data_IF_379561088587
#
_entry.id   IF_379561088587
#
_cell.length_a   1.000
_cell.length_b   1.000
_cell.length_c   1.000
_cell.angle_alpha   90.00
_cell.angle_beta   90.00
_cell.angle_gamma   90.00
#
_symmetry.space_group_name_H-M   'P 1'
#
loop_
_entity.id
_entity.type
_entity.pdbx_description
1 polymer ?
#
# COMPACT_ATOMS: atom_id res chain seq x y z
N UNK A 1 46.61 -31.42 45.83
CA UNK A 1 46.63 -30.52 44.47
C UNK A 1 46.24 -31.14 43.76
N UNK A 2 45.22 -30.54 42.72
CA UNK A 2 44.22 -31.43 41.82
C UNK A 2 45.01 -30.39 40.50
N UNK A 3 46.20 -31.07 39.67
CA UNK A 3 46.35 -30.60 38.81
C UNK A 3 46.01 -31.30 37.48
N UNK A 4 44.66 -29.76 37.20
CA UNK A 4 43.85 -29.79 35.69
C UNK A 4 44.36 -29.64 34.29
N UNK A 5 45.07 -31.26 33.85
CA UNK A 5 45.29 -31.31 32.52
C UNK A 5 44.25 -30.44 31.77
N UNK A 6 44.58 -29.73 31.24
CA UNK A 6 43.88 -28.89 29.80
C UNK A 6 44.07 -29.85 28.88
N UNK A 7 43.32 -30.70 28.12
CA UNK A 7 43.43 -31.49 26.92
C UNK A 7 43.73 -30.58 26.07
N UNK A 8 45.20 -30.18 25.40
CA UNK A 8 45.11 -29.26 24.03
C UNK A 8 44.13 -29.82 22.87
N UNK A 9 43.26 -29.71 23.01
CA UNK A 9 42.12 -29.85 21.40
C UNK A 9 43.00 -29.33 20.21
N UNK A 10 44.05 -29.82 19.24
CA UNK A 10 44.20 -29.74 18.00
C UNK A 10 43.09 -28.76 16.88
N UNK A 11 42.92 -27.87 17.03
CA UNK A 11 41.93 -27.36 16.59
C UNK A 11 42.36 -27.47 14.60
N UNK A 12 41.72 -28.32 14.43
CA UNK A 12 42.00 -28.39 12.64
C UNK A 12 41.77 -27.46 11.57
N UNK A 13 42.02 -27.22 11.04
CA UNK A 13 42.05 -25.92 9.94
C UNK A 13 40.53 -26.80 9.00
N UNK A 14 39.73 -25.60 9.51
CA UNK A 14 38.35 -26.57 7.88
C UNK A 14 38.69 -25.17 6.74
N UNK A 15 37.77 -25.28 5.46
CA UNK A 15 37.59 -24.35 4.52
C UNK A 15 36.37 -23.84 4.78
N UNK A 16 36.38 -22.38 4.31
CA UNK A 16 35.19 -21.48 4.54
C UNK A 16 34.36 -21.66 3.46
N UNK A 17 32.59 -22.10 4.19
CA UNK A 17 32.13 -22.14 2.88
C UNK A 17 31.48 -20.88 1.78
N UNK A 18 32.64 -19.56 1.91
CA UNK A 18 32.05 -18.88 1.34
C UNK A 18 33.60 -18.34 0.44
N UNK A 19 34.56 -18.22 0.69
CA UNK A 19 35.77 -18.40 0.18
C UNK A 19 36.90 -19.16 -0.25
N UNK A 20 36.27 -20.32 0.16
CA UNK A 20 37.24 -21.71 0.79
C UNK A 20 38.58 -21.48 0.83
N UNK A 21 38.54 -20.08 1.62
CA UNK A 21 39.90 -20.22 2.71
C UNK A 21 40.33 -20.89 4.25
N UNK A 22 41.51 -21.66 4.16
CA UNK A 22 41.29 -22.32 5.59
C UNK A 22 41.17 -21.27 6.87
N UNK A 23 40.74 -21.80 7.66
CA UNK A 23 40.78 -21.23 8.95
C UNK A 23 40.82 -21.83 10.17
N UNK A 24 40.70 -21.48 10.98
CA UNK A 24 40.52 -21.92 12.42
C UNK A 24 39.01 -21.77 13.60
N UNK A 25 38.19 -22.43 12.98
CA UNK A 25 36.98 -22.00 14.09
C UNK A 25 36.66 -22.07 15.71
N UNK A 26 36.56 -20.49 15.87
CA UNK A 26 36.67 -20.52 17.07
C UNK A 26 35.40 -21.65 18.32
N UNK A 27 34.27 -21.89 17.74
CA UNK A 27 33.61 -22.77 18.29
C UNK A 27 32.89 -23.82 17.22
N UNK A 28 32.56 -24.97 18.04
CA UNK A 28 32.19 -26.24 16.88
C UNK A 28 30.87 -25.96 16.20
N UNK A 29 30.87 -26.14 15.09
CA UNK A 29 30.09 -26.05 13.37
C UNK A 29 30.15 -24.28 13.09
N UNK A 30 30.75 -23.86 13.38
CA UNK A 30 30.84 -22.36 12.15
C UNK A 30 31.86 -22.91 11.02
N UNK A 31 30.79 -22.41 10.01
CA UNK A 31 31.21 -22.90 8.28
C UNK A 31 31.91 -21.36 7.81
N UNK A 32 32.19 -20.22 8.03
CA UNK A 32 32.79 -19.03 7.40
C UNK A 32 33.73 -19.01 8.33
N UNK A 33 34.79 -18.28 7.51
CA UNK A 33 35.91 -17.76 8.43
C UNK A 33 35.59 -16.78 8.81
N UNK A 34 36.45 -16.07 9.78
CA UNK A 34 35.90 -14.34 10.61
C UNK A 34 35.48 -13.04 9.58
N UNK A 35 35.96 -12.82 8.48
CA UNK A 35 36.11 -11.87 7.76
C UNK A 35 34.85 -12.25 6.93
N UNK A 36 34.58 -13.42 6.29
CA UNK A 36 33.18 -13.79 5.80
C UNK A 36 32.06 -13.98 6.51
N UNK A 37 32.27 -14.16 7.80
CA UNK A 37 31.09 -14.34 9.03
C UNK A 37 30.65 -12.86 9.52
N UNK A 38 32.05 -11.87 9.84
CA UNK A 38 31.22 -10.17 9.52
C UNK A 38 30.83 -10.08 8.65
N UNK A 39 30.88 -10.39 7.43
CA UNK A 39 30.51 -9.40 6.15
C UNK A 39 28.97 -10.13 5.93
N UNK A 40 28.58 -11.17 6.42
CA UNK A 40 27.19 -11.74 6.45
C UNK A 40 26.23 -11.52 7.49
N UNK A 41 27.29 -11.35 8.45
CA UNK A 41 26.71 -10.47 9.71
C UNK A 41 26.19 -8.90 9.47
N UNK A 42 27.03 -8.18 8.54
CA UNK A 42 26.86 -6.74 8.24
C UNK A 42 25.92 -6.51 7.44
N UNK A 43 25.64 -7.23 6.61
CA UNK A 43 24.58 -7.84 5.33
C UNK A 43 23.00 -7.60 6.18
N UNK A 44 23.01 -8.61 6.69
CA UNK A 44 22.15 -9.30 7.13
C UNK A 44 21.32 -7.79 8.17
N UNK A 45 22.15 -7.34 8.41
CA UNK A 45 21.76 -5.66 9.63
C UNK A 45 21.17 -4.85 8.53
N UNK A 46 21.94 -4.89 7.81
CA UNK A 46 21.67 -3.69 6.42
C UNK A 46 20.37 -3.72 5.74
N UNK A 47 20.19 -5.33 5.59
CA UNK A 47 18.72 -5.73 5.07
C UNK A 47 17.63 -5.47 6.39
N UNK A 48 17.95 -5.62 7.28
CA UNK A 48 17.10 -5.35 8.51
C UNK A 48 16.85 -3.93 8.62
N UNK A 49 17.98 -3.15 8.67
CA UNK A 49 17.61 -1.34 8.79
C UNK A 49 16.75 -1.23 7.02
N UNK A 50 17.04 -1.61 6.39
CA UNK A 50 16.29 -1.37 5.34
C UNK A 50 14.58 -1.71 5.15
N UNK A 51 14.67 -2.94 6.55
CA UNK A 51 13.14 -3.52 6.57
C UNK A 51 12.07 -2.72 7.87
N UNK A 52 13.23 -2.16 8.43
CA UNK A 52 12.29 -1.25 9.79
C UNK A 52 12.31 0.03 8.37
N UNK A 53 13.18 0.85 7.73
CA UNK A 53 13.02 2.45 6.75
C UNK A 53 11.38 1.85 6.15
N UNK A 54 11.75 0.48 5.68
CA UNK A 54 10.19 0.09 4.76
C UNK A 54 8.98 0.25 5.06
N UNK A 55 9.13 -0.15 6.66
CA UNK A 55 8.03 0.03 7.14
C UNK A 55 7.02 0.80 8.25
N UNK A 56 8.42 2.05 8.70
CA UNK A 56 7.88 2.92 9.08
C UNK A 56 7.36 3.84 8.01
N UNK A 57 8.14 3.68 6.51
CA UNK A 57 7.44 4.63 5.53
C UNK A 57 6.26 4.61 4.93
N UNK A 58 5.46 3.04 5.69
CA UNK A 58 4.45 2.31 5.30
C UNK A 58 3.30 3.16 6.07
N UNK A 59 4.12 2.55 7.68
CA UNK A 59 3.16 3.53 8.80
C UNK A 59 2.96 5.00 8.37
N UNK A 60 4.08 5.75 8.07
CA UNK A 60 3.26 6.83 7.67
C UNK A 60 2.46 7.11 6.31
N UNK A 61 2.69 6.72 5.66
CA UNK A 61 1.63 6.79 4.37
C UNK A 61 -0.03 6.44 5.13
N UNK A 62 -0.32 5.21 5.78
CA UNK A 62 -0.83 4.98 6.19
C UNK A 62 -1.92 6.04 7.10
N UNK A 63 -0.58 6.47 8.18
CA UNK A 63 -1.49 7.87 8.86
C UNK A 63 -2.14 9.05 8.27
N UNK A 64 -1.32 9.39 7.08
CA UNK A 64 -1.66 10.56 6.16
C UNK A 64 -2.90 9.82 5.33
N UNK A 65 -2.71 8.85 5.01
CA UNK A 65 -4.08 8.26 4.43
C UNK A 65 -5.05 8.43 5.32
N UNK A 66 -4.74 7.78 6.40
CA UNK A 66 -6.02 7.81 7.87
C UNK A 66 -6.82 9.93 7.53
N UNK A 67 -5.45 10.51 7.76
CA UNK A 67 -5.91 12.23 8.12
C UNK A 67 -6.79 12.62 7.18
N UNK A 68 -6.00 12.06 5.74
CA UNK A 68 -7.21 12.49 4.49
C UNK A 68 -8.75 12.00 4.34
N UNK A 69 -8.54 11.07 4.52
CA UNK A 69 -10.27 10.33 5.06
C UNK A 69 -10.81 11.26 6.03
N UNK A 70 -10.14 11.22 7.00
CA UNK A 70 -11.06 12.15 8.38
C UNK A 70 -11.29 12.93 8.15
N UNK A 71 -10.34 14.27 7.27
CA UNK A 71 -11.09 15.45 6.53
C UNK A 71 -11.86 15.80 5.56
N UNK A 72 -11.74 14.13 4.43
CA UNK A 72 -13.18 13.70 3.74
C UNK A 72 -14.36 13.63 3.93
N UNK A 73 -14.43 13.04 5.46
CA UNK A 73 -15.72 13.13 6.13
C UNK A 73 -15.84 13.92 6.91
N UNK A 74 -15.07 14.88 7.30
CA UNK A 74 -15.52 16.48 7.46
C UNK A 74 -16.00 17.45 6.81
N UNK A 75 -16.13 16.55 5.74
CA UNK A 75 -16.81 17.68 4.79
C UNK A 75 -18.89 17.45 4.70
N UNK A 76 -19.02 17.71 5.22
CA UNK A 76 -20.53 17.61 5.50
C UNK A 76 -21.36 18.20 4.53
N UNK A 77 -22.04 17.14 3.30
CA UNK A 77 -22.64 17.39 2.46
C UNK A 77 -23.45 19.06 2.89
N UNK A 78 -23.21 19.74 2.12
CA UNK A 78 -24.03 21.04 2.15
C UNK A 78 -25.41 20.70 2.34
N UNK A 79 -26.03 21.04 3.37
CA UNK A 79 -27.56 20.99 3.63
C UNK A 79 -28.65 21.51 2.10
N UNK A 80 -27.80 22.33 1.92
CA UNK A 80 -28.63 23.13 0.66
C UNK A 80 -28.54 21.96 -1.32
N UNK A 81 -27.79 21.61 -0.84
CA UNK A 81 -27.26 20.33 -2.05
C UNK A 81 -28.15 19.32 -1.84
N UNK A 82 -29.12 19.65 -3.28
CA UNK A 82 -30.96 17.95 -3.33
C UNK A 82 -30.08 16.64 -3.17
N UNK A 83 -30.42 15.85 -1.74
CA UNK A 83 -30.13 14.65 -1.57
C UNK A 83 -30.51 14.09 -3.11
N UNK A 84 -29.69 12.94 -3.43
CA UNK A 84 -29.37 12.55 -5.04
C UNK A 84 -30.99 11.87 -5.13
N UNK A 85 -32.07 11.43 -4.33
CA UNK A 85 -33.22 11.17 -4.47
C UNK A 85 -33.91 12.54 -5.12
N UNK A 86 -34.00 13.47 -4.55
CA UNK A 86 -34.47 14.46 -4.79
C UNK A 86 -33.78 15.10 -6.19
N UNK A 87 -32.63 14.68 -7.05
CA UNK A 87 -32.42 15.01 -7.80
C UNK A 87 -32.74 14.13 -9.06
N UNK A 88 -33.37 13.07 -8.51
CA UNK A 88 -34.14 11.73 -9.49
C UNK A 88 -35.50 12.79 -10.42
N UNK A 89 -35.94 13.15 -9.34
CA UNK A 89 -37.70 13.70 -9.05
C UNK A 89 -37.30 14.80 -10.17
N UNK A 90 -36.46 16.14 -10.24
CA UNK A 90 -35.85 17.01 -10.74
C UNK A 90 -35.85 16.42 -12.40
N UNK A 91 -35.17 15.75 -12.31
CA UNK A 91 -34.61 15.27 -13.80
C UNK A 91 -35.56 14.78 -14.37
N UNK A 92 -36.47 14.06 -13.57
CA UNK A 92 -38.12 13.77 -14.56
C UNK A 92 -39.02 14.71 -14.72
N UNK A 93 -38.26 15.79 -14.00
CA UNK A 93 -39.92 17.19 -14.34
C UNK A 93 -38.69 17.99 -15.11
N UNK A 94 -37.76 18.22 -15.66
CA UNK A 94 -37.01 18.41 -16.53
C UNK A 94 -37.32 17.99 -18.11
N UNK A 95 -37.19 16.52 -17.84
CA UNK A 95 -37.91 15.37 -19.03
C UNK A 95 -38.78 15.78 -19.56
N UNK A 96 -39.90 15.82 -18.78
CA UNK A 96 -40.74 16.80 -19.31
C UNK A 96 -41.49 17.72 -19.77
N UNK A 97 -41.03 19.08 -19.27
CA UNK A 97 -40.52 20.43 -19.51
C UNK A 97 -39.96 20.03 -20.95
N UNK A 98 -38.76 19.61 -21.37
CA UNK A 98 -37.39 19.38 -22.64
C UNK A 98 -38.29 18.31 -23.20
N UNK A 99 -39.95 17.81 -23.41
CA UNK A 99 -40.46 17.03 -24.20
C UNK A 99 -40.40 16.99 -25.62
N UNK A 100 -39.39 16.23 -26.45
CA UNK A 100 -39.67 16.58 -27.81
C UNK A 100 -41.24 17.57 -28.57
N UNK A 101 -42.14 16.45 -28.37
CA UNK A 101 -43.58 16.50 -27.98
C UNK A 101 -43.88 18.19 -27.78
N UNK A 102 -43.26 19.13 -26.71
CA UNK A 102 -43.80 20.39 -26.73
C UNK A 102 -43.25 21.52 -27.41
N UNK A 103 -42.00 20.39 -28.51
CA UNK A 103 -41.44 21.80 -28.78
C UNK A 103 -41.31 21.28 -30.10
N UNK A 104 -41.92 21.09 -31.19
CA UNK A 104 -42.09 20.38 -32.03
C UNK A 104 -40.77 19.52 -32.93
N UNK A 105 -40.32 18.94 -31.87
CA UNK A 105 -39.54 18.00 -32.03
C UNK A 105 -38.28 18.22 -32.39
N UNK A 106 -37.81 19.70 -31.88
CA UNK A 106 -36.68 20.88 -32.73
C UNK A 106 -35.24 19.72 -31.64
N UNK A 107 -34.05 19.97 -32.66
CA UNK A 107 -33.29 19.23 -32.68
C UNK A 107 -32.75 19.78 -30.79
N UNK A 108 -32.70 20.77 -30.60
CA UNK A 108 -32.28 21.29 -29.35
C UNK A 108 -32.98 20.89 -28.05
N UNK A 109 -34.64 20.70 -28.16
CA UNK A 109 -35.54 19.46 -27.26
C UNK A 109 -34.85 18.07 -27.18
N UNK A 110 -34.86 17.60 -28.05
CA UNK A 110 -34.12 16.03 -28.66
C UNK A 110 -32.39 16.06 -27.73
N UNK A 111 -31.78 16.79 -27.81
CA UNK A 111 -30.32 16.90 -27.24
C UNK A 111 -30.59 16.39 -25.85
N UNK A 112 -31.18 17.87 -25.10
CA UNK A 112 -31.46 18.54 -23.44
C UNK A 112 -32.08 17.27 -23.07
N UNK A 113 -33.16 16.25 -24.19
CA UNK A 113 -33.83 15.69 -23.37
C UNK A 113 -32.99 13.98 -23.08
N UNK A 114 -32.29 13.85 -24.29
CA UNK A 114 -31.49 12.54 -24.50
C UNK A 114 -30.34 12.69 -23.74
N UNK A 115 -29.82 13.98 -23.43
CA UNK A 115 -28.58 14.11 -21.94
C UNK A 115 -29.46 13.76 -20.54
N UNK A 116 -30.52 14.30 -20.46
CA UNK A 116 -31.10 14.26 -18.68
C UNK A 116 -31.17 12.77 -19.05
N UNK A 117 -31.96 11.85 -19.73
CA UNK A 117 -31.75 10.51 -19.82
C UNK A 117 -30.73 9.83 -19.35
N UNK A 118 -29.94 10.68 -19.65
CA UNK A 118 -28.60 9.86 -19.84
C UNK A 118 -27.97 9.82 -17.91
N UNK A 119 -28.24 11.20 -17.51
CA UNK A 119 -28.11 11.34 -16.14
C UNK A 119 -28.77 10.63 -15.34
N UNK A 120 -29.62 10.59 -15.61
CA UNK A 120 -30.45 9.39 -14.58
C UNK A 120 -30.31 8.44 -14.53
N UNK A 121 -29.87 7.43 -15.49
CA UNK A 121 -29.46 6.15 -15.82
C UNK A 121 -28.08 6.00 -15.24
N UNK A 122 -27.19 7.05 -14.88
CA UNK A 122 -25.39 7.19 -14.13
C UNK A 122 -26.43 7.45 -12.62
N UNK A 123 -27.21 8.30 -12.18
CA UNK A 123 -27.49 7.72 -10.91
C UNK A 123 -28.41 6.64 -10.49
N UNK A 124 -29.16 6.06 -11.28
CA UNK A 124 -29.46 4.72 -10.85
C UNK A 124 -28.56 3.47 -11.14
N UNK A 125 -27.87 3.93 -11.11
CA UNK A 125 -26.78 2.03 -11.71
C UNK A 125 -25.64 2.89 -10.07
N UNK A 126 -25.53 3.73 -8.97
CA UNK A 126 -24.75 4.08 -8.16
C UNK A 126 -25.57 3.95 -6.73
#
# INVERSE_FOLDING_TARGET
MVTNRVKAKTKEDRLCSMCEKPFRPRFPGFLLCYKCWRLKRDQAMEAMEEKVRTAEARAKAAEERARLLSRMREVVPDPRLPCVEEWSGMVMRLVKLCHPDHHENSRESNDVCRWLLQQRKRMSAG
#
